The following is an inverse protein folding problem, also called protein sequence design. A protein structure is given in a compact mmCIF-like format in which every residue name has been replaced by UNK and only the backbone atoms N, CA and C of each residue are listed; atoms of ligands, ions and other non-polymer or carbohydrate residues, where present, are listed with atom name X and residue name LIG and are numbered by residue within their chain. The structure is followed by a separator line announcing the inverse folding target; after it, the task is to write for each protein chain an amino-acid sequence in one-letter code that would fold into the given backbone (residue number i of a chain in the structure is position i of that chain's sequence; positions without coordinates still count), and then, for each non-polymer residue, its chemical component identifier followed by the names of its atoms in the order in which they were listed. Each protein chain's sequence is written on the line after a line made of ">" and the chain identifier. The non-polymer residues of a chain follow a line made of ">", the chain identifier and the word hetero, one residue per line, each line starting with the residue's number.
data_IF_683784140960
#
_entry.id   IF_683784140960
#
_cell.length_a   1.000
_cell.length_b   1.000
_cell.length_c   1.000
_cell.angle_alpha   90.00
_cell.angle_beta   90.00
_cell.angle_gamma   90.00
#
_symmetry.space_group_name_H-M   'P 1'
#
loop_
_entity.id
_entity.type
_entity.pdbx_description
1 polymer ?
#
# COMPACT_ATOMS: atom_id res chain seq x y z
N UNK A 1 16.66 -7.69 7.97
CA UNK A 1 15.34 -7.64 7.92
C UNK A 1 14.77 -7.90 7.46
N UNK A 2 14.73 -5.85 7.38
CA UNK A 2 13.70 -4.49 6.67
C UNK A 2 13.96 -5.07 5.34
N UNK A 3 14.96 -4.97 4.76
CA UNK A 3 15.22 -4.98 3.70
C UNK A 3 14.58 -6.19 2.75
N UNK A 4 14.73 -7.14 3.91
CA UNK A 4 13.68 -8.90 3.03
C UNK A 4 12.24 -8.41 2.97
N UNK A 5 11.89 -7.97 3.76
CA UNK A 5 10.20 -7.65 4.23
C UNK A 5 9.89 -6.47 2.71
N UNK A 6 11.13 -5.89 2.54
CA UNK A 6 10.74 -4.54 1.57
C UNK A 6 10.87 -5.62 0.09
N UNK A 7 11.81 -5.86 -0.26
CA UNK A 7 11.70 -7.12 -1.07
C UNK A 7 10.46 -7.98 -1.12
N UNK A 8 10.11 -8.97 -0.26
CA UNK A 8 9.12 -9.71 -0.08
C UNK A 8 7.81 -9.40 -0.79
N UNK A 9 7.40 -7.80 0.17
CA UNK A 9 6.45 -6.96 -0.09
C UNK A 9 6.78 -6.40 -1.60
N UNK A 10 7.15 -6.32 -2.14
CA UNK A 10 7.39 -5.66 -3.66
C UNK A 10 7.25 -6.72 -4.60
N UNK A 11 7.39 -7.82 -4.95
CA UNK A 11 7.22 -9.26 -5.02
C UNK A 11 5.94 -9.55 -5.27
N UNK A 12 5.35 -9.49 -3.71
CA UNK A 12 3.70 -10.03 -3.66
C UNK A 12 3.02 -9.01 -4.50
N UNK A 13 3.13 -7.74 -4.17
CA UNK A 13 2.67 -6.41 -5.33
C UNK A 13 2.33 -7.22 -6.88
N UNK A 14 3.87 -7.66 -7.31
CA UNK A 14 3.65 -8.21 -8.63
C UNK A 14 2.70 -9.20 -9.10
N UNK A 15 2.60 -9.92 -7.93
CA UNK A 15 2.13 -11.40 -8.13
C UNK A 15 0.51 -11.22 -8.23
N UNK A 16 0.00 -10.40 -7.30
CA UNK A 16 -1.58 -10.51 -6.93
C UNK A 16 -2.09 -9.76 -7.58
N UNK A 17 -1.82 -9.04 -8.66
CA UNK A 17 -2.38 -8.36 -9.81
C UNK A 17 -3.83 -8.19 -10.21
N UNK A 18 -4.23 -9.59 -9.70
CA UNK A 18 -6.04 -9.68 -10.50
C UNK A 18 -7.43 -9.18 -9.18
N UNK A 19 -6.49 -8.94 -8.14
CA UNK A 19 -8.12 -8.76 -6.79
C UNK A 19 -7.01 -7.55 -6.32
N UNK A 20 -7.53 -6.14 -6.04
CA UNK A 20 -7.27 -5.27 -6.04
C UNK A 20 -6.77 -5.00 -4.32
N UNK A 21 -7.76 -5.79 -3.75
CA UNK A 21 -7.58 -5.91 -2.14
C UNK A 21 -6.40 -6.24 -1.58
N UNK A 22 -6.34 -7.25 -2.56
CA UNK A 22 -4.72 -7.62 -2.53
C UNK A 22 -3.16 -7.49 -2.28
N UNK A 23 -3.49 -6.50 -3.83
CA UNK A 23 -2.14 -5.29 -4.08
C UNK A 23 -2.84 -4.04 -3.03
N UNK A 24 -3.54 -3.65 -2.50
CA UNK A 24 -3.64 -2.58 -1.02
C UNK A 24 -3.25 -3.60 -0.31
N UNK A 25 -2.93 -4.37 0.41
CA UNK A 25 -2.66 -4.77 1.30
C UNK A 25 -1.37 -5.20 1.15
N UNK A 26 -0.91 -5.77 -0.01
CA UNK A 26 0.87 -5.47 -0.17
C UNK A 26 0.98 -4.38 -0.37
N UNK A 27 0.87 -3.27 -0.88
CA UNK A 27 0.86 -1.66 -0.87
C UNK A 27 1.22 -0.99 0.98
N UNK A 28 0.59 -1.97 1.47
CA UNK A 28 -0.05 -1.37 3.11
C UNK A 28 1.52 -2.16 4.02
N UNK A 29 1.72 -3.69 3.51
CA UNK A 29 2.69 -4.67 3.84
C UNK A 29 4.21 -3.26 3.73
N UNK A 30 4.34 -2.90 2.52
CA UNK A 30 5.79 -1.93 1.71
C UNK A 30 5.70 -1.07 2.76
N UNK A 31 4.64 -0.37 2.81
CA UNK A 31 4.95 0.99 3.79
C UNK A 31 5.42 0.75 5.50
N UNK A 32 4.29 0.22 6.04
CA UNK A 32 5.41 -0.21 6.95
C UNK A 32 6.30 -0.82 7.32
N UNK A 33 7.05 -1.69 6.15
CA UNK A 33 8.28 -2.29 6.14
C UNK A 33 8.98 -0.94 6.13
N UNK A 34 9.32 0.50 5.55
CA UNK A 34 9.88 1.61 5.30
C UNK A 34 9.69 1.97 6.99
N UNK A 35 8.57 2.17 7.07
CA UNK A 35 8.25 2.80 8.80
C UNK A 35 9.30 2.00 9.72
N UNK A 36 9.20 0.72 9.97
CA UNK A 36 10.33 0.32 10.42
C UNK A 36 11.85 0.57 10.18
N UNK A 37 12.00 0.73 9.06
CA UNK A 37 13.42 0.77 8.73
C UNK A 37 13.54 2.45 9.03
N UNK A 38 12.62 3.52 9.13
CA UNK A 38 12.61 5.07 9.76
C UNK A 38 13.18 4.72 10.96
N UNK A 39 12.08 3.58 11.77
CA UNK A 39 12.57 3.45 13.51
C UNK A 39 13.43 3.18 13.18
N UNK A 40 14.36 2.22 12.73
CA UNK A 40 15.80 1.96 13.38
C UNK A 40 16.80 2.88 13.10
N UNK A 41 16.93 3.54 12.01
CA UNK A 41 18.04 4.15 11.35
C UNK A 41 17.92 6.01 12.30
N UNK A 42 16.57 6.65 12.41
CA UNK A 42 16.60 8.00 13.28
C UNK A 42 16.66 8.08 14.41
N UNK A 43 17.36 9.18 14.68
CA UNK A 43 17.27 9.96 15.77
C UNK A 43 16.13 9.98 16.60
N UNK A 44 16.04 10.36 18.04
CA UNK A 44 14.75 11.23 18.31
C UNK A 44 14.60 12.88 17.76
N UNK A 45 15.74 13.48 16.84
CA UNK A 45 15.01 14.67 16.43
C UNK A 45 14.27 14.53 15.43
N UNK A 46 14.22 13.46 14.71
CA UNK A 46 13.25 13.05 13.45
C UNK A 46 11.92 12.74 13.78
N UNK A 47 11.31 12.79 15.07
CA UNK A 47 10.18 12.30 15.51
C UNK A 47 9.01 13.01 14.69
N UNK A 48 9.15 14.34 14.62
CA UNK A 48 8.00 14.74 13.44
C UNK A 48 7.89 14.52 12.21
N UNK A 49 9.26 14.29 11.73
CA UNK A 49 9.27 13.15 10.29
C UNK A 49 8.57 12.15 10.34
N UNK A 50 8.88 11.14 11.55
CA UNK A 50 8.31 10.06 11.64
C UNK A 50 7.00 10.04 11.46
N UNK A 51 6.32 11.21 12.35
CA UNK A 51 4.77 11.28 12.65
C UNK A 51 4.02 11.73 11.19
N UNK A 52 4.74 12.98 10.34
CA UNK A 52 4.16 13.11 9.05
C UNK A 52 3.94 11.46 8.44
N UNK A 53 5.20 10.99 8.01
CA UNK A 53 5.13 10.02 7.23
C UNK A 53 3.85 8.77 7.87
N UNK A 54 3.37 8.63 8.97
CA UNK A 54 1.91 8.14 9.84
C UNK A 54 1.31 8.46 9.03
N UNK A 55 0.87 9.87 8.79
CA UNK A 55 -0.07 10.82 8.70
C UNK A 55 -0.60 10.36 7.06
N UNK A 56 0.49 10.00 6.42
CA UNK A 56 0.21 10.46 4.78
C UNK A 56 0.25 9.05 3.97
N UNK A 57 0.65 7.93 5.37
CA UNK A 57 0.52 6.16 4.94
C UNK A 57 -0.88 6.21 5.51
N UNK A 58 -1.87 6.94 6.64
CA UNK A 58 -3.07 6.43 6.36
C UNK A 58 -4.05 7.16 5.71
N UNK A 59 -3.91 8.47 5.51
CA UNK A 59 -4.21 9.04 4.27
C UNK A 59 -4.19 8.06 2.91
N UNK A 60 -3.17 8.20 2.55
CA UNK A 60 -2.83 6.76 1.19
C UNK A 60 -3.78 5.82 1.36
N UNK A 61 -4.34 4.81 2.56
CA UNK A 61 -4.44 3.89 2.40
C UNK A 61 -6.29 3.90 2.56
N UNK A 62 -6.73 5.11 2.93
CA UNK A 62 -7.78 5.57 3.42
C UNK A 62 -8.54 5.86 1.56
N UNK A 63 -7.84 6.71 0.94
CA UNK A 63 -7.51 6.99 -0.89
C UNK A 63 -7.98 5.82 -1.31
N UNK A 64 -6.67 4.66 -1.11
CA UNK A 64 -7.01 3.41 -1.91
C UNK A 64 -8.36 2.64 -1.56
N UNK A 65 -8.63 2.64 -0.23
CA UNK A 65 -10.13 1.71 0.03
C UNK A 65 -11.28 2.77 -0.62
N UNK A 66 -11.38 3.93 -0.82
CA UNK A 66 -12.50 4.75 -1.20
C UNK A 66 -12.43 4.21 -2.83
N UNK A 67 -10.99 4.03 -3.43
CA UNK A 67 -11.03 4.16 -4.53
C UNK A 67 -11.54 2.50 -5.39
N UNK A 68 -11.16 1.33 -4.31
CA UNK A 68 -12.21 -0.02 -4.34
C UNK A 68 -13.62 0.25 -3.94
N UNK A 69 -13.86 0.54 -3.47
CA UNK A 69 -15.47 0.82 -3.43
C UNK A 69 -16.09 1.76 -4.46
N UNK A 70 -15.61 2.47 -5.50
CA UNK A 70 -16.02 3.08 -6.54
C UNK A 70 -16.07 2.09 -7.32
N UNK A 71 -14.74 1.37 -7.54
CA UNK A 71 -14.58 0.15 -8.38
C UNK A 71 -15.37 -1.00 -8.49
N UNK A 72 -15.77 -1.37 -7.21
CA UNK A 72 -16.80 -2.69 -6.57
C UNK A 72 -18.24 -1.42 -6.82
N UNK A 73 -18.87 -0.58 -7.33
CA UNK A 73 -19.88 -0.04 -7.74
C UNK A 73 -20.06 -0.30 -8.77
N UNK A 74 -19.06 0.25 -9.84
CA UNK A 74 -19.12 0.38 -11.22
C UNK A 74 -18.83 -1.01 -12.00
N UNK A 75 -18.30 -1.89 -11.68
CA UNK A 75 -18.08 -3.31 -11.73
C UNK A 75 -18.19 -4.26 -10.74
N UNK A 76 -19.35 -5.24 -11.11
CA UNK A 76 -19.85 -6.45 -10.21
C UNK A 76 -18.77 -7.09 -9.31
N UNK A 77 -17.77 -6.81 -9.99
CA UNK A 77 -16.25 -7.37 -9.37
C UNK A 77 -15.17 -6.61 -9.25
N UNK A 78 -13.82 -6.82 -8.13
CA UNK A 78 -13.27 -6.33 -7.65
C UNK A 78 -11.62 -6.70 -8.43
N UNK A 79 -11.76 -7.42 -9.47
CA UNK A 79 -11.02 -7.70 -10.56
C UNK A 79 -10.38 -7.10 -11.76
N UNK A 80 -8.89 -6.61 -11.52
CA UNK A 80 -8.72 -5.75 -12.85
C UNK A 80 -8.90 -5.80 -13.64
N UNK A 81 -9.01 -7.07 -14.29
CA UNK A 81 -9.47 -7.23 -15.72
C UNK A 81 -10.53 -6.80 -15.93
N UNK A 82 -11.37 -6.07 -15.18
CA UNK A 82 -12.47 -4.75 -15.60
C UNK A 82 -11.97 -3.51 -16.35
N UNK A 83 -10.82 -3.27 -15.60
CA UNK A 83 -10.74 -1.68 -16.04
C UNK A 83 -9.64 -1.99 -17.92
N UNK A 84 -9.69 -3.03 -17.96
CA UNK A 84 -8.98 -3.14 -20.17
C UNK A 84 -10.23 -1.98 -20.86
N UNK A 85 -11.37 -1.72 -20.02
CA UNK A 85 -13.06 -1.43 -21.07
C UNK A 85 -12.14 0.18 -21.40
N UNK A 86 -11.10 0.48 -21.20
CA UNK A 86 -10.78 2.15 -21.34
C UNK A 86 -9.51 2.27 -22.35
N UNK A 87 -9.36 1.60 -22.94
CA UNK A 87 -8.72 1.14 -24.30
C UNK A 87 -9.88 1.59 -25.32
#
# INVERSE_FOLDING_TARGET
>A
MTLIMISISMLSLCWWRTHLIMMLLSLELLLLSNFFLMMNTYSPSFAYNLLMMLLMMVAASSFGLSMLVMISRSHKSSLTQNFTSLT
#
